data_IF_577405933857
#
_entry.id   IF_577405933857
#
_cell.length_a   1.000
_cell.length_b   1.000
_cell.length_c   1.000
_cell.angle_alpha   90.00
_cell.angle_beta   90.00
_cell.angle_gamma   90.00
#
_symmetry.space_group_name_H-M   'P 1'
#
loop_
_entity.id
_entity.type
_entity.pdbx_description
1 polymer ?
#
# COMPACT_ATOMS: atom_id res chain seq x y z
N UNK A 1 -2.27 -1.17 -10.00
CA UNK A 1 -3.09 0.24 -8.91
C UNK A 1 -3.92 -0.73 -7.70
N UNK A 2 -4.99 -0.69 -8.55
CA UNK A 2 -6.61 -0.63 -7.96
C UNK A 2 -6.41 -1.95 -7.13
N UNK A 3 -5.75 -2.67 -6.88
CA UNK A 3 -6.09 -4.36 -6.47
C UNK A 3 -5.03 -4.14 -4.94
N UNK A 4 -3.68 -3.11 -5.55
CA UNK A 4 -2.81 -2.39 -4.49
C UNK A 4 -3.49 -1.57 -3.22
N UNK A 5 -3.80 -0.37 -3.97
CA UNK A 5 -4.79 0.23 -2.56
C UNK A 5 -5.84 -0.29 -1.82
N UNK A 6 -6.73 -1.02 -2.70
CA UNK A 6 -7.34 -2.14 -1.83
C UNK A 6 -6.83 -3.40 -0.90
N UNK A 7 -5.62 -3.68 -1.13
CA UNK A 7 -4.83 -4.55 -0.13
C UNK A 7 -4.32 -3.59 0.58
N UNK A 8 -3.95 -2.14 0.36
CA UNK A 8 -3.22 -1.45 1.19
C UNK A 8 -4.48 -0.47 2.42
N UNK A 9 -5.19 -0.79 1.81
CA UNK A 9 -6.80 -0.43 2.83
C UNK A 9 -6.88 -1.60 4.18
N UNK A 10 -7.04 -2.95 3.63
CA UNK A 10 -7.32 -4.24 4.15
C UNK A 10 -5.82 -4.32 5.13
N UNK A 11 -4.44 -4.01 5.12
CA UNK A 11 -3.67 -3.97 5.57
C UNK A 11 -3.27 -3.16 6.62
N UNK A 12 -4.08 -1.71 6.17
CA UNK A 12 -4.09 -0.92 7.25
C UNK A 12 -5.14 -1.10 8.34
N UNK A 13 -6.44 -1.56 8.08
CA UNK A 13 -7.28 -2.27 8.80
C UNK A 13 -6.97 -3.19 9.63
N UNK A 14 -5.97 -3.88 9.20
CA UNK A 14 -5.34 -5.21 10.18
C UNK A 14 -4.47 -5.03 10.89
N UNK A 15 -3.87 -3.61 10.91
CA UNK A 15 -2.83 -2.86 11.30
C UNK A 15 -1.40 -3.94 10.84
N UNK A 16 -1.05 -4.20 9.50
CA UNK A 16 -0.31 -5.21 9.25
C UNK A 16 0.04 -5.09 7.96
N UNK A 17 0.85 -3.86 7.96
CA UNK A 17 1.31 -3.61 6.06
C UNK A 17 2.61 -4.36 5.93
N UNK A 18 3.01 -5.09 6.57
CA UNK A 18 4.54 -5.93 6.11
C UNK A 18 4.51 -6.25 4.63
N UNK A 19 2.91 -6.80 4.23
CA UNK A 19 2.88 -7.66 2.82
C UNK A 19 3.34 -6.81 1.31
N UNK A 20 2.88 -5.23 2.23
CA UNK A 20 2.70 -4.14 1.13
C UNK A 20 4.42 -3.79 1.03
N UNK A 21 5.54 -3.79 2.15
CA UNK A 21 7.04 -3.27 1.78
C UNK A 21 7.67 -3.66 0.50
N UNK A 22 7.86 -4.20 -0.22
CA UNK A 22 8.28 -4.43 -1.51
C UNK A 22 7.70 -3.55 -2.56
N UNK A 23 6.65 -3.02 -2.55
CA UNK A 23 5.41 -1.66 -3.27
C UNK A 23 5.80 -0.32 -2.67
N UNK A 24 6.59 0.37 -1.58
CA UNK A 24 6.48 1.15 -1.24
C UNK A 24 8.09 1.63 -1.06
N UNK A 25 8.70 2.68 -1.28
CA UNK A 25 9.97 3.66 -0.71
C UNK A 25 9.87 3.11 0.72
N UNK A 26 11.33 2.63 1.09
CA UNK A 26 11.47 2.80 2.91
C UNK A 26 11.03 4.04 3.88
N UNK A 27 11.09 5.32 3.29
CA UNK A 27 10.21 6.32 3.90
C UNK A 27 8.88 6.72 4.07
N UNK A 28 8.45 5.98 3.01
CA UNK A 28 7.00 6.15 2.80
C UNK A 28 6.57 4.93 4.04
N UNK A 29 6.93 4.40 3.84
CA UNK A 29 6.52 2.59 4.73
C UNK A 29 6.70 3.31 6.00
N UNK A 30 7.99 3.50 6.69
CA UNK A 30 7.73 3.77 7.80
C UNK A 30 6.95 5.15 8.22
N UNK A 31 6.97 6.13 7.65
CA UNK A 31 5.60 6.67 7.80
C UNK A 31 4.32 5.74 7.87
N UNK A 32 3.88 5.12 6.85
CA UNK A 32 2.73 4.54 7.57
C UNK A 32 2.51 3.07 8.80
N UNK A 33 4.01 3.02 8.99
CA UNK A 33 4.75 1.89 10.44
C UNK A 33 4.54 3.24 11.40
N UNK A 34 4.66 4.04 11.55
CA UNK A 34 4.36 5.31 12.57
C UNK A 34 3.47 5.53 12.79
N UNK A 35 2.39 5.26 11.91
CA UNK A 35 1.02 6.08 11.93
C UNK A 35 -0.17 4.93 12.59
N UNK A 36 0.16 4.30 11.94
CA UNK A 36 -0.57 2.50 12.63
C UNK A 36 -0.07 2.23 14.37
N UNK A 37 1.35 2.71 14.60
CA UNK A 37 1.90 2.77 15.84
C UNK A 37 1.03 3.43 16.96
N UNK A 38 0.38 4.77 16.35
CA UNK A 38 0.00 6.21 17.68
C UNK A 38 -1.38 5.51 17.39
N UNK A 39 -2.21 4.45 16.07
CA UNK A 39 -3.24 3.49 16.76
C UNK A 39 -3.59 2.90 17.82
N UNK A 40 -2.32 1.97 17.38
CA UNK A 40 -1.77 0.86 18.50
C UNK A 40 -2.26 1.52 20.03
N UNK A 41 -1.40 2.27 20.08
CA UNK A 41 -1.18 3.52 21.55
C UNK A 41 -2.40 3.68 22.01
N UNK A 42 -3.02 4.18 20.93
CA UNK A 42 -4.29 4.77 21.81
C UNK A 42 -5.12 3.54 22.04
N UNK A 43 -5.35 2.33 21.33
CA UNK A 43 -6.53 1.40 21.68
C UNK A 43 -7.31 1.60 20.51
N UNK A 44 -7.04 1.88 19.38
CA UNK A 44 -7.57 2.46 18.44
C UNK A 44 -7.64 1.59 17.37
N UNK A 45 -8.73 1.21 16.22
CA UNK A 45 -7.96 0.76 14.89
C UNK A 45 -9.01 1.56 13.83
N UNK A 46 -8.64 2.17 12.98
CA UNK A 46 -9.13 2.92 11.80
C UNK A 46 -9.65 2.13 10.92
N UNK A 47 -10.89 1.81 10.90
CA UNK A 47 -11.26 0.83 9.84
C UNK A 47 -12.04 1.33 8.57
N UNK A 48 -11.10 0.89 7.13
CA UNK A 48 -11.63 1.30 5.95
C UNK A 48 -12.37 0.16 5.79
N UNK A 49 -13.09 0.38 4.71
CA UNK A 49 -14.69 -0.93 4.56
C UNK A 49 -15.29 -0.38 3.34
N UNK A 50 -16.25 -1.07 2.57
CA UNK A 50 -16.52 -0.92 1.18
C UNK A 50 -15.65 -0.28 0.35
N UNK A 51 -15.00 -0.57 -0.16
CA UNK A 51 -13.78 0.06 -1.17
C UNK A 51 -13.51 -0.18 -2.21
N UNK A 52 -14.11 1.16 -2.94
CA UNK A 52 -14.29 0.88 -4.71
C UNK A 52 -13.40 1.81 -5.33
N UNK A 53 -12.42 1.35 -6.15
CA UNK A 53 -11.77 2.11 -6.93
C UNK A 53 -12.47 2.93 -7.78
N UNK A 54 -13.06 4.00 -7.68
CA UNK A 54 -13.53 4.17 -8.89
C UNK A 54 -12.90 5.15 -10.58
N UNK A 55 -11.78 5.49 -10.21
CA UNK A 55 -11.09 5.97 -11.53
C UNK A 55 -9.67 5.89 -10.79
N UNK A 56 -8.78 5.61 -12.56
CA UNK A 56 -7.24 5.72 -12.06
C UNK A 56 -6.45 6.28 -13.37
N UNK A 57 -6.25 7.46 -13.38
CA UNK A 57 -6.03 8.60 -14.31
C UNK A 57 -4.21 8.75 -14.63
N UNK A 58 -3.61 7.93 -15.33
CA UNK A 58 -1.97 8.91 -15.33
C UNK A 58 -2.13 10.62 -16.02
N UNK A 59 -1.53 10.91 -14.68
CA UNK A 59 -1.51 12.59 -14.82
C UNK A 59 -0.40 12.97 -16.03
N UNK A 60 0.98 12.35 -15.58
CA UNK A 60 2.08 12.73 -15.98
C UNK A 60 3.47 11.88 -15.79
N UNK A 61 4.11 11.50 -16.94
CA UNK A 61 5.45 10.61 -16.85
C UNK A 61 7.06 11.78 -17.02
N UNK A 62 7.51 11.55 -15.84
CA UNK A 62 8.49 12.55 -15.69
C UNK A 62 9.86 11.44 -15.65
N UNK A 63 11.16 11.73 -16.26
CA UNK A 63 12.05 11.09 -16.64
C UNK A 63 13.27 12.01 -15.93
N UNK A 64 14.15 11.78 -14.95
CA UNK A 64 15.01 12.95 -14.44
C UNK A 64 16.04 11.80 -13.38
N UNK A 65 17.51 12.35 -13.53
CA UNK A 65 18.93 12.04 -12.71
C UNK A 65 18.59 10.62 -12.91
N UNK A 66 17.97 9.76 -13.67
CA UNK A 66 18.06 8.22 -13.69
C UNK A 66 16.78 7.55 -12.87
N UNK A 67 16.09 8.05 -12.74
CA UNK A 67 14.65 7.41 -12.56
C UNK A 67 13.79 8.27 -13.26
N UNK A 68 12.84 6.91 -13.74
CA UNK A 68 11.10 6.80 -14.44
C UNK A 68 10.19 7.44 -13.05
N UNK A 69 8.97 8.36 -13.35
CA UNK A 69 8.80 8.70 -12.65
C UNK A 69 6.91 8.68 -13.15
N UNK A 70 5.88 8.40 -12.65
CA UNK A 70 4.49 8.32 -13.30
C UNK A 70 3.69 8.79 -12.10
N UNK A 71 2.89 9.99 -12.29
CA UNK A 71 1.54 10.36 -11.09
C UNK A 71 0.39 9.92 -11.70
N UNK A 72 -0.05 9.19 -11.33
CA UNK A 72 -1.26 8.73 -11.60
C UNK A 72 -2.47 9.71 -10.32
N UNK A 73 -3.42 9.94 -10.86
CA UNK A 73 -4.72 10.17 -9.46
C UNK A 73 -5.45 9.01 -9.48
N UNK A 74 -6.01 8.90 -8.23
CA UNK A 74 -7.13 7.47 -8.15
C UNK A 74 -8.40 8.32 -7.51
N UNK A 75 -9.37 8.18 -7.89
CA UNK A 75 -10.31 8.13 -7.32
C UNK A 75 -11.23 7.07 -6.64
N UNK A 76 -11.72 7.45 -5.53
CA UNK A 76 -11.77 6.33 -4.66
C UNK A 76 -13.57 6.68 -3.94
N UNK A 77 -13.90 5.42 -3.53
CA UNK A 77 -15.39 5.78 -2.33
C UNK A 77 -15.00 4.61 -1.31
N UNK A 78 -15.18 5.03 0.27
CA UNK A 78 -14.63 4.43 0.93
C UNK A 78 -15.69 4.71 2.17
N UNK A 79 -16.26 4.17 2.91
CA UNK A 79 -16.04 3.60 4.41
C UNK A 79 -15.52 3.80 5.84
N UNK A 80 -14.98 5.17 6.22
CA UNK A 80 -13.95 5.39 7.01
C UNK A 80 -14.24 5.52 8.47
N UNK A 81 -13.89 5.04 9.38
CA UNK A 81 -14.05 5.12 10.77
C UNK A 81 -13.32 4.61 11.77
N UNK A 82 -12.98 4.88 13.06
CA UNK A 82 -11.87 4.77 13.82
C UNK A 82 -12.96 4.00 14.88
N UNK A 83 -12.79 2.79 15.32
CA UNK A 83 -12.94 1.98 16.81
C UNK A 83 -11.93 2.24 18.00
N UNK A 84 -12.55 2.14 18.89
CA UNK A 84 -12.13 2.03 20.20
C UNK A 84 -11.87 0.41 20.42
N UNK A 85 -10.96 -0.53 20.80
CA UNK A 85 -10.32 -1.46 20.36
C UNK A 85 -10.76 -2.20 21.61
N UNK A 86 -10.97 -1.87 22.78
CA UNK A 86 -11.63 -3.05 24.00
C UNK A 86 -13.61 -2.28 23.89
N UNK A 87 -13.73 -1.52 23.52
CA UNK A 87 -15.10 -1.19 23.48
C UNK A 87 -15.94 -1.30 22.54
N UNK A 88 -15.63 -1.50 20.75
CA UNK A 88 -15.62 -1.46 19.92
C UNK A 88 -16.39 -0.43 19.75
N UNK A 89 -16.62 1.04 19.81
CA UNK A 89 -17.45 1.73 19.86
C UNK A 89 -16.77 2.83 19.25
N UNK A 90 -17.44 3.28 18.04
CA UNK A 90 -17.24 4.14 16.92
C UNK A 90 -16.67 5.65 17.90
N UNK A 91 -15.21 6.01 17.29
CA UNK A 91 -14.45 7.29 18.18
C UNK A 91 -14.49 8.41 17.77
N UNK A 92 -14.50 8.12 16.14
CA UNK A 92 -14.61 9.20 15.03
C UNK A 92 -15.07 8.95 13.51
N UNK A 93 -15.51 9.11 12.59
CA UNK A 93 -16.29 8.86 12.00
C UNK A 93 -17.50 8.48 11.61
N UNK A 94 -18.20 7.63 11.09
CA UNK A 94 -19.26 6.60 10.56
C UNK A 94 -19.49 5.53 9.99
N UNK A 95 -19.91 4.88 9.92
CA UNK A 95 -20.22 3.54 8.99
C UNK A 95 -21.26 3.81 7.92
N UNK A 96 -22.26 4.87 8.14
CA UNK A 96 -23.38 4.88 7.62
C UNK A 96 -23.00 6.09 6.54
N UNK A 97 -22.03 6.92 6.50
CA UNK A 97 -21.07 7.78 5.64
C UNK A 97 -20.29 6.94 4.50
N UNK A 98 -20.07 7.48 3.40
CA UNK A 98 -19.34 7.38 2.60
C UNK A 98 -18.23 8.37 2.46
N UNK A 99 -16.93 7.88 1.84
CA UNK A 99 -15.98 9.08 1.54
C UNK A 99 -15.99 8.66 0.47
N UNK A 100 -15.41 9.87 -0.23
CA UNK A 100 -15.23 10.31 -1.76
C UNK A 100 -13.71 10.74 -2.05
N UNK A 101 -12.88 10.03 -2.07
CA UNK A 101 -11.31 10.68 -1.94
C UNK A 101 -10.84 10.44 -3.37
N UNK A 102 -10.28 11.58 -3.60
CA UNK A 102 -9.49 11.91 -4.54
C UNK A 102 -7.67 11.75 -4.05
N UNK A 103 -6.99 10.88 -4.53
CA UNK A 103 -5.87 10.68 -4.40
C UNK A 103 -4.39 11.31 -5.69
N UNK A 104 -3.32 11.46 -5.21
CA UNK A 104 -2.41 11.49 -6.09
C UNK A 104 -1.52 10.78 -5.49
N UNK A 105 -1.03 9.79 -6.24
CA UNK A 105 0.47 8.78 -5.92
C UNK A 105 1.68 8.99 -6.92
N UNK A 106 2.64 9.25 -6.17
CA UNK A 106 3.93 9.58 -6.88
C UNK A 106 4.43 7.61 -6.98
N UNK A 107 4.64 7.38 -8.21
CA UNK A 107 5.68 5.77 -8.30
C UNK A 107 7.01 6.48 -9.08
N UNK A 108 8.22 5.33 -8.59
CA UNK A 108 9.24 5.62 -9.11
C UNK A 108 9.62 4.28 -9.49
N UNK A 109 10.76 4.32 -10.62
CA UNK A 109 11.23 3.30 -11.43
C UNK A 109 12.64 4.01 -11.40
N UNK A 110 13.65 2.90 -11.21
CA UNK A 110 15.05 3.23 -12.11
C UNK A 110 14.82 3.10 -14.24
N UNK A 111 15.49 4.64 -14.26
CA UNK A 111 15.55 4.41 -16.10
C UNK A 111 15.93 3.10 -16.54
N UNK A 112 14.87 2.51 -17.81
CA UNK A 112 15.83 1.63 -18.53
C UNK A 112 15.01 0.21 -18.28
N UNK A 113 14.53 -0.12 -16.52
CA UNK A 113 14.00 -0.80 -15.97
C UNK A 113 12.57 -1.16 -17.24
N UNK A 114 12.07 -2.42 -17.55
CA UNK A 114 11.08 -2.69 -18.12
C UNK A 114 10.39 -3.68 -17.20
N UNK A 115 9.03 -3.27 -16.99
CA UNK A 115 7.70 -4.00 -16.69
C UNK A 115 7.88 -5.89 -17.00
N UNK A 116 8.02 -6.45 -16.40
CA UNK A 116 7.96 -7.73 -16.54
C UNK A 116 6.67 -8.23 -16.86
N UNK A 117 6.48 -8.77 -18.35
CA UNK A 117 4.93 -8.68 -18.61
C UNK A 117 4.31 -10.07 -17.99
N UNK A 118 5.07 -11.11 -17.20
CA UNK A 118 4.87 -12.37 -16.86
C UNK A 118 4.61 -11.90 -14.64
N UNK A 119 4.40 -10.68 -14.81
CA UNK A 119 4.14 -10.35 -13.14
C UNK A 119 2.90 -10.85 -12.59
N UNK A 120 2.18 -11.38 -13.35
CA UNK A 120 0.78 -11.84 -12.64
C UNK A 120 1.24 -12.94 -12.56
N UNK A 121 1.73 -13.86 -12.57
CA UNK A 121 2.11 -15.38 -12.30
C UNK A 121 2.87 -15.21 -10.69
N UNK A 122 2.63 -15.99 -10.23
CA UNK A 122 2.98 -16.40 -9.03
C UNK A 122 4.78 -16.95 -9.17
N UNK A 123 5.92 -15.65 -9.24
CA UNK A 123 7.01 -16.30 -9.32
C UNK A 123 7.86 -16.82 -7.88
N UNK A 124 8.00 -18.46 -8.03
CA UNK A 124 8.67 -19.05 -6.94
C UNK A 124 10.60 -18.52 -6.99
N UNK A 125 10.39 -17.87 -5.63
CA UNK A 125 11.82 -17.88 -5.86
C UNK A 125 12.62 -18.40 -4.78
N UNK A 126 14.14 -18.61 -4.34
CA UNK A 126 14.80 -19.11 -3.35
C UNK A 126 14.93 -17.92 -2.58
N UNK A 127 14.68 -18.52 -1.10
CA UNK A 127 15.46 -17.45 -0.03
C UNK A 127 16.56 -17.45 -0.14
N UNK A 128 17.41 -15.98 -0.22
CA UNK A 128 18.90 -15.97 -0.26
C UNK A 128 19.57 -16.22 1.18
N UNK A 129 18.09 -16.45 2.33
CA UNK A 129 18.96 -16.68 3.61
C UNK A 129 18.95 -17.88 3.97
N UNK A 130 18.21 -18.94 3.06
CA UNK A 130 18.43 -20.24 4.02
C UNK A 130 17.51 -21.20 2.72
N UNK A 131 17.78 -20.80 1.68
CA UNK A 131 17.28 -21.93 0.25
C UNK A 131 16.01 -22.64 0.43
N UNK A 132 14.76 -21.56 0.71
CA UNK A 132 13.94 -22.65 1.07
C UNK A 132 13.04 -21.65 -0.29
N UNK A 133 11.99 -22.81 -1.16
CA UNK A 133 11.32 -22.17 -2.34
C UNK A 133 10.10 -21.23 -1.24
N UNK A 134 10.18 -20.08 -2.11
CA UNK A 134 9.16 -19.00 -1.89
C UNK A 134 8.29 -18.54 -2.72
N UNK A 135 7.01 -18.25 -2.38
CA UNK A 135 5.70 -17.67 -3.15
C UNK A 135 6.08 -16.32 -3.07
N UNK A 136 6.43 -15.77 -4.13
CA UNK A 136 6.51 -13.85 -3.71
C UNK A 136 5.45 -12.85 -3.48
N UNK A 137 4.64 -13.80 -3.76
CA UNK A 137 2.72 -12.70 -3.17
C UNK A 137 2.44 -13.05 -1.67
N UNK A 138 3.46 -13.65 -0.93
CA UNK A 138 3.00 -14.06 0.10
C UNK A 138 3.74 -13.30 1.56
N UNK A 139 4.55 -12.78 1.50
CA UNK A 139 5.66 -12.18 2.94
C UNK A 139 6.87 -11.41 2.10
N UNK A 140 7.17 -10.53 2.49
CA UNK A 140 8.46 -9.47 2.60
C UNK A 140 9.36 -10.52 3.38
N UNK A 141 8.86 -11.43 4.18
CA UNK A 141 10.01 -12.21 4.85
C UNK A 141 9.79 -13.83 4.77
N UNK A 142 11.17 -14.17 4.87
CA UNK A 142 11.05 -15.41 4.58
C UNK A 142 10.26 -16.29 5.61
N UNK A 143 9.23 -16.94 5.69
CA UNK A 143 8.44 -17.89 7.15
C UNK A 143 9.38 -19.05 8.18
N UNK A 144 10.40 -19.33 6.90
CA UNK A 144 11.34 -20.26 7.69
C UNK A 144 12.62 -19.94 8.22
N UNK A 145 13.29 -18.67 7.80
CA UNK A 145 14.07 -18.08 8.52
C UNK A 145 14.09 -16.37 8.73
N UNK A 146 13.04 -15.77 8.66
CA UNK A 146 13.05 -14.77 8.41
C UNK A 146 13.54 -13.62 7.82
N UNK A 147 14.44 -14.25 7.12
CA UNK A 147 15.36 -12.90 6.00
C UNK A 147 14.12 -12.19 5.31
N UNK A 148 14.20 -10.95 5.06
CA UNK A 148 14.31 -9.93 4.32
C UNK A 148 14.20 -10.23 2.59
N UNK A 149 13.19 -10.36 2.58
CA UNK A 149 13.26 -10.42 0.83
C UNK A 149 13.22 -9.44 0.19
N UNK A 150 14.16 -8.82 -0.26
CA UNK A 150 14.32 -7.33 -1.29
C UNK A 150 14.03 -8.07 -2.51
N UNK A 151 13.06 -7.98 -3.06
CA UNK A 151 12.85 -8.11 -4.38
C UNK A 151 13.35 -6.88 -5.38
N UNK A 152 14.50 -7.60 -5.80
CA UNK A 152 15.02 -6.27 -7.32
C UNK A 152 14.24 -5.60 -7.80
N UNK A 153 13.81 -4.51 -7.53
CA UNK A 153 12.92 -3.41 -7.76
C UNK A 153 12.68 -3.42 -9.23
N UNK A 154 12.45 -4.12 -9.98
CA UNK A 154 11.74 -4.49 -11.67
C UNK A 154 10.84 -3.89 -11.60
N UNK A 155 9.43 -3.28 -10.69
CA UNK A 155 8.79 -2.53 -10.85
C UNK A 155 8.25 -1.42 -9.79
N UNK A 156 7.14 -0.40 -10.44
CA UNK A 156 7.57 0.56 -9.51
C UNK A 156 7.05 0.36 -8.58
N UNK A 157 7.82 1.47 -7.56
CA UNK A 157 7.18 1.37 -6.30
C UNK A 157 6.70 2.88 -5.72
N UNK A 158 5.77 3.02 -5.05
CA UNK A 158 4.98 3.71 -4.40
C UNK A 158 6.60 4.98 -3.46
N UNK A 159 6.63 5.97 -3.73
CA UNK A 159 7.26 7.37 -3.04
C UNK A 159 6.28 8.14 -2.17
N UNK A 160 5.36 8.36 -2.94
CA UNK A 160 4.38 9.17 -1.94
C UNK A 160 2.63 9.25 -2.30
N UNK A 161 2.26 9.46 -1.60
CA UNK A 161 0.16 9.23 -1.42
C UNK A 161 0.15 10.76 -0.97
N UNK A 162 -0.70 11.56 -2.00
CA UNK A 162 -1.27 13.13 -1.00
C UNK A 162 -2.92 12.91 -1.24
N UNK A 163 -3.98 13.14 -0.44
CA UNK A 163 -4.64 13.57 -0.01
C UNK A 163 -5.06 14.53 -0.99
N UNK A 164 -5.64 14.70 -1.71
CA UNK A 164 -6.19 16.25 -2.99
C UNK A 164 -7.84 16.70 -2.32
N UNK A 165 -8.82 15.87 -2.36
CA UNK A 165 -9.74 16.05 -2.07
C UNK A 165 -10.75 15.05 -1.30
N UNK A 166 -11.35 15.83 -0.55
CA UNK A 166 -12.38 14.80 0.32
C UNK A 166 -13.64 15.13 -0.29
N UNK A 167 -14.47 14.15 -0.04
CA UNK A 167 -15.94 14.60 0.16
C UNK A 167 -17.24 13.79 0.93
N UNK A 168 -17.44 13.60 1.48
CA UNK A 168 -18.84 12.85 2.46
C UNK A 168 -20.00 13.13 1.83
N UNK A 169 -20.51 11.84 1.97
CA UNK A 169 -21.83 12.04 1.62
C UNK A 169 -22.75 10.91 2.81
#
# INVERSE_FOLDING_TARGET
>A
MSNLYVQMQNGWTAKNIESLRPYFTDALFTQMERSLQGYAQRGETNVVERIAVLDVTPLGFHQTGGEDQILPRLRTRITDYTVNDGTQQIVRGSRDQEKFMTYEWDLLRPTGMQTNAESGETKRITCPGCGAPLDVNASARCPYCGTVIQQQAQDWVISAIRGIKQQTL
#
